data_IF_287000081482
#
_entry.id   IF_287000081482
#
_cell.length_a   1.000
_cell.length_b   1.000
_cell.length_c   1.000
_cell.angle_alpha   90.00
_cell.angle_beta   90.00
_cell.angle_gamma   90.00
#
_symmetry.space_group_name_H-M   'P 1'
#
loop_
_entity.id
_entity.type
_entity.pdbx_description
1 polymer ?
#
# COMPACT_ATOMS: atom_id res chain seq x y z
N UNK A 1 47.34 -35.20 21.25
CA UNK A 1 46.15 -34.56 22.14
C UNK A 1 47.15 -32.62 22.38
N UNK A 2 46.55 -32.03 21.89
CA UNK A 2 46.00 -30.63 22.12
C UNK A 2 45.09 -30.48 22.06
N UNK A 3 44.20 -29.81 22.39
CA UNK A 3 43.00 -28.51 22.43
C UNK A 3 43.68 -27.24 22.69
N UNK A 4 43.66 -26.65 21.25
CA UNK A 4 43.56 -25.34 21.25
C UNK A 4 42.44 -24.76 21.73
N UNK A 5 42.24 -24.13 23.15
CA UNK A 5 41.48 -23.31 23.48
C UNK A 5 41.06 -21.76 22.92
N UNK A 6 40.27 -21.89 22.14
CA UNK A 6 39.64 -20.42 21.59
C UNK A 6 39.78 -18.98 22.72
N UNK A 7 39.98 -18.43 22.73
CA UNK A 7 40.33 -16.91 23.08
C UNK A 7 38.64 -16.63 23.29
N UNK A 8 38.12 -16.12 24.22
CA UNK A 8 37.06 -15.29 23.86
C UNK A 8 37.36 -13.99 23.97
N UNK A 9 37.68 -13.78 23.12
CA UNK A 9 38.20 -12.19 22.36
C UNK A 9 37.62 -11.76 21.40
N UNK A 10 36.20 -11.60 21.49
CA UNK A 10 35.57 -10.55 20.22
C UNK A 10 34.20 -10.39 20.62
N UNK A 11 33.92 -9.50 21.49
CA UNK A 11 32.67 -8.76 22.06
C UNK A 11 32.75 -7.30 22.77
N UNK A 12 33.27 -6.44 22.21
CA UNK A 12 33.59 -5.15 22.64
C UNK A 12 33.70 -4.21 21.74
N UNK A 13 33.22 -3.96 20.01
CA UNK A 13 33.40 -3.04 19.23
C UNK A 13 31.86 -2.98 18.43
N UNK A 14 30.64 -2.51 18.31
CA UNK A 14 31.13 -0.96 17.95
C UNK A 14 29.63 -0.49 18.58
N UNK A 15 29.41 -0.37 19.39
CA UNK A 15 28.74 1.04 20.26
C UNK A 15 29.52 2.25 20.42
N UNK A 16 29.72 2.51 19.31
CA UNK A 16 30.42 4.05 18.78
C UNK A 16 28.71 4.81 18.58
N UNK A 17 28.13 5.42 19.45
CA UNK A 17 27.52 6.38 19.72
C UNK A 17 27.82 7.35 18.84
N UNK A 18 27.60 7.60 17.71
CA UNK A 18 28.22 8.06 16.66
C UNK A 18 27.50 10.20 16.84
N UNK A 19 27.18 11.03 17.60
CA UNK A 19 26.89 11.94 18.26
C UNK A 19 26.35 12.72 17.01
N UNK A 20 27.30 12.87 15.83
CA UNK A 20 26.85 12.95 14.68
C UNK A 20 25.26 12.77 13.73
N UNK A 21 25.44 11.11 13.53
CA UNK A 21 24.64 10.52 12.80
C UNK A 21 23.58 10.16 13.64
N UNK A 22 23.74 10.65 15.17
CA UNK A 22 22.19 10.62 16.08
C UNK A 22 21.60 11.90 15.86
N UNK A 23 22.86 12.83 15.84
CA UNK A 23 21.90 14.26 15.75
C UNK A 23 21.26 14.00 14.19
N UNK A 24 21.87 14.17 13.02
CA UNK A 24 20.88 13.69 11.76
C UNK A 24 19.82 13.21 11.64
N UNK A 25 19.61 12.25 12.65
CA UNK A 25 18.69 10.94 12.81
C UNK A 25 17.55 11.70 13.46
N UNK A 26 17.99 12.43 14.34
CA UNK A 26 17.05 12.52 15.04
C UNK A 26 16.15 13.87 14.36
N UNK A 27 17.31 14.71 13.85
CA UNK A 27 16.66 16.32 12.84
C UNK A 27 15.85 15.93 12.24
N UNK A 28 16.06 14.57 11.19
CA UNK A 28 15.56 14.01 10.15
C UNK A 28 13.43 13.46 10.94
N UNK A 29 13.71 12.69 11.77
CA UNK A 29 12.59 12.11 12.68
C UNK A 29 11.89 13.62 13.55
N UNK A 30 12.76 14.38 13.74
CA UNK A 30 11.56 15.67 14.44
C UNK A 30 11.46 16.62 12.90
N UNK A 31 11.56 16.32 12.28
CA UNK A 31 11.14 17.01 10.57
C UNK A 31 9.72 16.55 10.06
N UNK A 32 9.66 14.97 9.98
CA UNK A 32 9.20 14.12 9.55
C UNK A 32 7.78 13.85 10.70
N UNK A 33 8.07 14.21 11.94
CA UNK A 33 7.09 14.14 12.84
C UNK A 33 6.59 15.72 12.76
N UNK A 34 6.53 16.35 12.82
CA UNK A 34 6.36 17.79 12.55
C UNK A 34 5.38 17.92 11.24
N UNK A 35 5.51 17.88 9.97
CA UNK A 35 4.93 17.44 8.90
C UNK A 35 3.69 16.65 9.05
N UNK A 36 4.16 15.49 9.66
CA UNK A 36 3.09 14.63 9.60
C UNK A 36 1.99 15.42 11.06
N UNK A 37 2.26 15.65 12.02
CA UNK A 37 1.45 16.58 12.77
C UNK A 37 0.67 18.23 12.11
N UNK A 38 1.42 18.65 11.16
CA UNK A 38 0.32 19.27 10.26
C UNK A 38 -0.31 19.11 9.48
N UNK A 39 0.23 18.24 8.91
CA UNK A 39 -1.22 17.28 7.64
C UNK A 39 -1.93 16.98 8.60
N UNK A 40 -1.52 16.39 9.85
CA UNK A 40 -2.96 15.69 10.71
C UNK A 40 -4.41 17.13 11.50
N UNK A 41 -3.20 17.81 11.63
CA UNK A 41 -3.89 19.52 12.04
C UNK A 41 -4.85 19.92 10.68
N UNK A 42 -4.17 19.79 9.39
CA UNK A 42 -5.14 20.11 8.33
C UNK A 42 -6.66 19.50 7.94
N UNK A 43 -6.25 18.04 8.55
CA UNK A 43 -7.47 17.04 8.31
C UNK A 43 -8.32 17.28 9.47
N UNK A 44 -9.07 18.05 9.47
CA UNK A 44 -10.42 18.89 10.34
C UNK A 44 -11.13 17.53 10.11
N UNK A 45 -12.34 18.52 11.28
CA UNK A 45 -13.03 17.02 11.57
C UNK A 45 -14.02 16.05 10.99
N UNK A 46 -14.04 16.32 9.81
CA UNK A 46 -14.57 15.58 8.32
C UNK A 46 -13.18 14.38 8.27
N UNK A 47 -12.46 14.66 8.41
CA UNK A 47 -11.50 13.60 7.81
C UNK A 47 -11.00 13.03 9.17
N UNK A 48 -11.54 12.90 10.27
CA UNK A 48 -10.91 11.81 11.61
C UNK A 48 -12.50 11.13 11.56
N UNK A 49 -13.65 11.37 11.65
CA UNK A 49 -14.65 11.03 11.01
C UNK A 49 -14.50 9.77 9.96
N UNK A 50 -13.99 10.07 9.25
CA UNK A 50 -13.83 9.24 7.57
C UNK A 50 -13.04 8.40 7.85
N UNK A 51 -11.80 8.32 8.45
CA UNK A 51 -10.98 7.41 9.61
C UNK A 51 -11.78 6.58 10.40
N UNK A 52 -12.48 7.34 11.33
CA UNK A 52 -13.01 6.44 12.14
C UNK A 52 -13.88 5.39 11.36
N UNK A 53 -15.01 6.04 10.61
CA UNK A 53 -15.61 4.85 9.31
C UNK A 53 -14.80 3.72 9.11
N UNK A 54 -13.58 4.44 7.72
CA UNK A 54 -12.93 3.31 7.69
C UNK A 54 -12.04 2.04 8.01
N UNK A 55 -11.77 2.63 9.48
CA UNK A 55 -11.47 1.72 10.61
C UNK A 55 -12.78 0.89 11.03
N UNK A 56 -13.70 0.85 10.99
CA UNK A 56 -14.70 0.83 11.80
C UNK A 56 -15.68 -0.59 10.88
N UNK A 57 -15.86 0.16 9.53
CA UNK A 57 -16.20 -0.73 8.57
C UNK A 57 -15.62 -1.92 7.99
N UNK A 58 -13.97 -1.43 7.99
CA UNK A 58 -13.19 -2.86 7.74
C UNK A 58 -12.82 -3.72 8.75
N UNK A 59 -13.45 -4.12 10.02
CA UNK A 59 -13.40 -4.92 10.84
C UNK A 59 -14.42 -5.38 10.94
N UNK A 60 -14.37 -6.79 11.43
CA UNK A 60 -15.64 -7.87 11.59
C UNK A 60 -15.94 -7.49 12.75
N UNK A 61 -15.97 -6.80 13.60
CA UNK A 61 -16.40 -6.36 15.10
C UNK A 61 -17.87 -5.57 14.57
N UNK A 62 -17.97 -4.90 13.10
CA UNK A 62 -18.96 -4.04 12.61
C UNK A 62 -20.66 -5.17 12.10
N UNK A 63 -19.92 -6.40 12.00
CA UNK A 63 -20.89 -7.16 11.59
C UNK A 63 -21.20 -8.14 12.91
N UNK A 64 -20.72 -8.36 13.70
CA UNK A 64 -21.28 -8.99 15.28
C UNK A 64 -21.93 -7.90 16.03
N UNK A 65 -21.86 -6.86 15.57
CA UNK A 65 -22.40 -5.49 16.61
C UNK A 65 -23.81 -5.47 16.05
N UNK A 66 -24.01 -5.76 14.62
CA UNK A 66 -25.71 -6.07 13.48
C UNK A 66 -26.19 -6.97 13.89
N UNK A 67 -25.34 -8.71 14.19
CA UNK A 67 -26.08 -9.41 14.89
C UNK A 67 -26.59 -9.49 15.92
N UNK A 68 -25.83 -9.17 16.70
CA UNK A 68 -26.19 -8.91 18.32
C UNK A 68 -27.55 -7.74 18.33
N UNK A 69 -27.57 -6.64 17.14
CA UNK A 69 -28.59 -5.48 17.39
C UNK A 69 -29.73 -6.27 16.49
N UNK A 70 -29.60 -7.02 15.35
CA UNK A 70 -30.78 -7.44 14.68
C UNK A 70 -31.51 -8.47 16.01
N UNK A 71 -30.70 -9.56 16.50
CA UNK A 71 -31.26 -10.66 17.40
C UNK A 71 -31.91 -9.83 18.56
N UNK A 72 -31.33 -9.26 19.15
CA UNK A 72 -32.42 -8.01 20.56
C UNK A 72 -33.12 -7.40 19.87
N UNK A 73 -33.33 -6.69 18.50
CA UNK A 73 -34.43 -6.21 18.07
C UNK A 73 -35.80 -7.20 17.80
N UNK A 74 -35.03 -8.22 17.11
CA UNK A 74 -36.05 -9.45 16.63
C UNK A 74 -37.01 -9.51 18.33
N UNK A 75 -36.07 -10.18 19.46
CA UNK A 75 -36.41 -10.26 20.74
C UNK A 75 -36.75 -9.61 21.23
N UNK A 76 -37.29 -8.49 20.59
CA UNK A 76 -37.77 -7.79 21.68
C UNK A 76 -39.09 -7.82 20.93
N UNK A 77 -39.78 -7.79 20.00
CA UNK A 77 -40.80 -7.98 19.29
C UNK A 77 -41.52 -9.19 18.81
N UNK A 78 -40.85 -10.62 18.76
CA UNK A 78 -41.43 -11.13 19.59
C UNK A 78 -41.95 -11.96 20.13
N UNK A 79 -41.81 -11.23 21.48
CA UNK A 79 -42.78 -11.21 22.35
C UNK A 79 -42.30 -12.38 23.57
N UNK A 80 -41.21 -13.24 23.98
CA UNK A 80 -41.17 -13.74 25.14
C UNK A 80 -41.34 -12.74 26.49
N UNK A 81 -41.18 -11.08 26.52
CA UNK A 81 -41.37 -10.71 27.36
C UNK A 81 -43.06 -10.15 27.54
N UNK A 82 -43.81 -10.62 27.07
CA UNK A 82 -44.79 -9.91 27.48
C UNK A 82 -45.30 -8.41 26.80
N UNK A 83 -44.51 -7.88 25.85
CA UNK A 83 -44.25 -6.34 25.71
C UNK A 83 -45.66 -6.35 24.06
N UNK A 84 -46.26 -5.46 23.86
CA UNK A 84 -46.82 -4.98 22.98
C UNK A 84 -46.14 -4.63 21.22
N UNK A 85 -45.92 -5.43 20.34
CA UNK A 85 -44.83 -5.46 19.55
C UNK A 85 -45.05 -4.09 18.71
N UNK A 86 -43.81 -3.64 18.88
CA UNK A 86 -43.79 -2.53 18.40
C UNK A 86 -43.57 -2.01 17.07
N UNK A 87 -42.64 -3.47 16.40
CA UNK A 87 -42.56 -3.39 15.22
C UNK A 87 -42.88 -4.82 14.56
N UNK A 88 -44.10 -4.84 14.32
CA UNK A 88 -44.95 -6.45 14.26
C UNK A 88 -44.30 -7.06 12.63
N UNK A 89 -43.70 -8.38 12.55
CA UNK A 89 -43.92 -9.16 11.21
C UNK A 89 -44.13 -8.66 10.26
N UNK A 90 -44.05 -7.84 8.79
CA UNK A 90 -42.41 -7.95 8.26
C UNK A 90 -41.56 -7.25 8.51
N UNK A 91 -41.25 -6.35 9.86
CA UNK A 91 -40.00 -5.50 10.85
C UNK A 91 -39.98 -4.31 9.75
N UNK A 92 -41.00 -3.82 9.50
CA UNK A 92 -41.14 -2.01 8.55
C UNK A 92 -40.19 -1.51 8.60
N UNK A 93 -40.09 -1.16 10.41
CA UNK A 93 -39.50 0.09 10.71
C UNK A 93 -37.54 -0.17 10.83
N UNK A 94 -37.38 -1.39 11.53
CA UNK A 94 -35.86 -2.12 11.13
C UNK A 94 -35.69 -2.10 9.63
N UNK A 95 -36.12 -2.17 8.81
CA UNK A 95 -36.01 -2.20 7.06
C UNK A 95 -35.81 -1.00 6.83
N UNK A 96 -36.41 -0.16 7.15
CA UNK A 96 -36.72 1.25 6.61
C UNK A 96 -35.05 1.67 7.64
N UNK A 97 -34.78 1.74 8.62
CA UNK A 97 -33.91 2.27 9.09
C UNK A 97 -32.25 1.61 8.40
N UNK A 98 -32.42 0.29 8.09
CA UNK A 98 -31.19 -0.29 8.17
C UNK A 98 -31.21 0.20 6.32
N UNK A 99 -32.18 0.44 5.90
CA UNK A 99 -32.27 0.49 4.35
C UNK A 99 -31.47 2.16 4.32
N UNK A 100 -31.32 2.92 5.01
CA UNK A 100 -31.26 4.71 5.47
C UNK A 100 -29.50 4.18 6.03
N UNK A 101 -29.55 3.53 6.66
CA UNK A 101 -27.94 3.63 7.13
C UNK A 101 -27.14 2.84 6.14
N UNK A 102 -27.66 1.88 5.04
CA UNK A 102 -26.96 1.06 4.36
C UNK A 102 -26.30 2.03 3.22
N UNK A 103 -27.16 3.31 2.79
CA UNK A 103 -27.02 4.11 1.72
C UNK A 103 -26.00 4.93 2.72
N UNK A 104 -26.05 5.53 3.88
CA UNK A 104 -24.61 6.12 4.20
C UNK A 104 -23.32 5.22 4.48
N UNK A 105 -23.73 4.07 4.32
CA UNK A 105 -22.26 3.08 4.96
C UNK A 105 -21.52 3.27 3.35
N UNK A 106 -22.79 2.79 2.28
CA UNK A 106 -21.83 2.37 0.99
C UNK A 106 -21.63 3.79 0.60
N UNK A 107 -21.58 4.95 0.88
CA UNK A 107 -21.60 6.50 0.17
C UNK A 107 -19.98 6.55 0.95
N UNK A 108 -19.84 6.14 2.50
CA UNK A 108 -18.58 6.49 3.25
C UNK A 108 -17.37 5.22 2.70
N UNK A 109 -17.86 4.14 2.64
CA UNK A 109 -17.15 3.27 1.88
C UNK A 109 -16.43 3.87 0.59
N UNK A 110 -17.71 3.77 -0.34
CA UNK A 110 -16.82 4.90 -2.08
C UNK A 110 -15.63 5.92 -1.09
N UNK A 111 -16.09 6.89 -0.38
CA UNK A 111 -15.42 7.80 0.06
C UNK A 111 -14.15 7.60 0.21
N UNK A 112 -13.91 6.76 1.52
CA UNK A 112 -12.51 5.55 1.91
C UNK A 112 -12.13 5.22 0.71
N UNK A 113 -12.51 4.26 -0.22
CA UNK A 113 -11.72 3.77 -1.17
C UNK A 113 -11.45 4.73 -2.21
N UNK A 114 -12.30 5.47 -2.91
CA UNK A 114 -11.35 6.30 -3.69
C UNK A 114 -10.17 7.23 -2.46
N UNK A 115 -9.99 7.93 -1.58
CA UNK A 115 -8.99 8.12 -1.16
C UNK A 115 -8.04 7.01 -0.97
N UNK A 116 -7.77 5.59 -0.57
CA UNK A 116 -7.28 5.07 -0.59
C UNK A 116 -6.74 4.64 -2.05
N UNK A 117 -7.01 5.00 -2.84
CA UNK A 117 -6.82 4.75 -4.85
C UNK A 117 -6.06 5.81 -4.68
N UNK A 118 -6.42 7.19 -4.44
CA UNK A 118 -5.58 8.40 -4.62
C UNK A 118 -4.06 8.41 -3.75
N UNK A 119 -3.94 7.70 -2.56
CA UNK A 119 -3.00 7.05 -1.71
C UNK A 119 -1.82 5.96 -2.41
N UNK A 120 -2.66 5.00 -2.65
CA UNK A 120 -1.76 4.05 -3.57
C UNK A 120 -1.34 4.25 -4.93
N UNK A 121 -1.78 5.46 -5.90
CA UNK A 121 -1.28 6.09 -6.85
C UNK A 121 -0.60 6.89 -7.05
N UNK A 122 -0.19 7.72 -5.81
CA UNK A 122 0.73 8.74 -5.29
C UNK A 122 2.35 7.39 -5.17
N UNK A 123 2.17 6.47 -3.83
CA UNK A 123 2.67 5.75 -3.83
C UNK A 123 3.32 4.91 -4.99
N UNK A 124 2.36 4.17 -6.24
CA UNK A 124 2.79 3.72 -7.38
C UNK A 124 4.02 4.64 -8.41
N UNK A 125 3.57 5.82 -7.99
CA UNK A 125 4.31 7.09 -8.99
C UNK A 125 5.94 7.70 -8.00
N UNK A 126 5.73 7.27 -6.65
CA UNK A 126 6.99 7.51 -6.01
C UNK A 126 8.16 6.18 -6.07
N UNK A 127 7.21 4.87 -6.35
CA UNK A 127 7.75 3.67 -6.64
C UNK A 127 8.86 3.69 -8.36
N UNK A 128 7.81 3.65 -8.54
CA UNK A 128 8.35 4.32 -10.22
C UNK A 128 9.53 4.99 -10.26
N UNK A 129 9.20 6.70 -9.75
CA UNK A 129 10.58 7.13 -10.08
C UNK A 129 12.02 6.75 -9.06
N UNK A 130 11.46 6.65 -7.62
CA UNK A 130 12.67 5.36 -7.10
C UNK A 130 13.24 4.69 -8.21
N UNK A 131 12.45 4.19 -8.77
CA UNK A 131 13.41 2.63 -9.79
C UNK A 131 14.18 3.13 -10.85
N UNK A 132 13.46 4.47 -11.21
CA UNK A 132 13.90 5.02 -12.74
C UNK A 132 15.36 5.58 -11.93
N UNK A 133 15.43 6.87 -11.09
CA UNK A 133 16.56 7.14 -10.19
C UNK A 133 17.63 6.17 -9.97
N UNK A 134 16.96 4.94 -9.21
CA UNK A 134 18.21 3.51 -9.10
C UNK A 134 18.73 3.11 -10.34
N UNK A 135 18.15 2.62 -11.33
CA UNK A 135 18.50 2.23 -12.47
C UNK A 135 19.25 3.45 -13.48
N UNK A 136 19.75 4.91 -13.00
CA UNK A 136 19.93 5.67 -13.57
C UNK A 136 21.60 5.62 -12.80
N UNK A 137 21.22 5.79 -11.23
CA UNK A 137 22.50 5.75 -10.38
C UNK A 137 23.38 4.26 -10.69
N UNK A 138 22.24 2.92 -11.17
CA UNK A 138 23.07 1.77 -11.44
C UNK A 138 24.42 1.77 -12.59
N UNK A 139 23.55 2.43 -13.94
CA UNK A 139 24.07 2.72 -15.05
C UNK A 139 25.51 3.50 -14.72
N UNK A 140 25.43 4.35 -14.28
CA UNK A 140 26.47 5.20 -13.77
C UNK A 140 27.75 4.61 -13.07
N UNK A 141 27.60 4.08 -11.65
CA UNK A 141 27.99 2.95 -11.39
C UNK A 141 28.79 2.50 -11.96
N UNK A 142 27.74 1.24 -12.90
CA UNK A 142 28.92 0.42 -14.12
C UNK A 142 29.34 1.15 -15.27
N UNK A 143 29.51 2.73 -15.23
CA UNK A 143 29.89 3.29 -16.60
C UNK A 143 31.54 4.00 -15.65
N UNK A 144 31.34 3.69 -14.28
CA UNK A 144 32.32 4.56 -13.31
C UNK A 144 33.41 2.81 -13.23
N UNK A 145 32.88 1.63 -12.76
CA UNK A 145 33.38 0.87 -13.02
C UNK A 145 34.73 0.26 -14.43
N UNK A 146 33.30 0.58 -15.34
CA UNK A 146 34.05 0.07 -16.81
C UNK A 146 35.44 1.25 -16.74
N UNK A 147 35.25 2.49 -16.34
CA UNK A 147 36.48 2.96 -16.44
C UNK A 147 37.44 3.19 -15.95
N UNK A 148 37.09 2.04 -14.72
CA UNK A 148 38.80 1.55 -13.98
C UNK A 148 38.93 0.21 -14.11
N UNK A 149 38.13 -0.81 -14.72
CA UNK A 149 38.67 -2.00 -15.52
C UNK A 149 39.50 -1.12 -16.60
N UNK A 150 39.62 -0.37 -17.68
CA UNK A 150 39.93 0.08 -17.99
C UNK A 150 41.17 0.57 -17.54
N UNK A 151 41.24 1.65 -16.59
CA UNK A 151 42.91 2.17 -16.23
C UNK A 151 43.62 0.96 -15.80
N UNK A 152 43.02 -0.10 -14.97
CA UNK A 152 43.46 -0.88 -14.67
C UNK A 152 44.52 -2.24 -15.30
N UNK A 153 43.95 -1.85 -16.69
CA UNK A 153 43.93 -2.86 -17.91
C UNK A 153 43.36 -4.23 -17.75
N UNK A 154 42.49 -4.31 -16.73
CA UNK A 154 41.67 -5.50 -17.12
C UNK A 154 41.37 -5.59 -17.82
N UNK A 155 41.80 -6.33 -19.25
CA UNK A 155 41.30 -6.93 -20.86
C UNK A 155 40.06 -7.60 -20.30
N UNK A 156 38.50 -7.02 -19.95
CA UNK A 156 37.65 -8.18 -20.58
C UNK A 156 37.23 -8.16 -22.01
N UNK A 157 36.86 -9.67 -21.92
CA UNK A 157 36.47 -10.35 -23.37
C UNK A 157 35.39 -10.69 -23.25
N UNK A 158 34.81 -9.82 -22.30
CA UNK A 158 33.18 -10.03 -22.65
C UNK A 158 32.09 -8.79 -23.25
N UNK A 159 33.05 -8.05 -24.38
CA UNK A 159 32.55 -7.42 -25.30
C UNK A 159 30.81 -7.50 -25.76
N UNK A 160 30.30 -8.87 -25.47
CA UNK A 160 29.28 -9.40 -25.76
C UNK A 160 28.10 -9.67 -24.69
N UNK A 161 28.63 -9.61 -23.58
CA UNK A 161 27.46 -9.67 -22.79
C UNK A 161 26.95 -8.42 -21.91
N UNK A 162 28.14 -7.22 -22.05
CA UNK A 162 27.59 -6.18 -21.44
C UNK A 162 27.10 -5.23 -22.77
N UNK A 163 27.44 -5.22 -23.55
CA UNK A 163 26.37 -4.70 -24.80
C UNK A 163 25.06 -5.02 -24.67
N UNK A 164 24.56 -6.65 -24.67
CA UNK A 164 23.52 -7.21 -24.04
C UNK A 164 22.58 -6.90 -22.86
N UNK A 165 23.58 -6.17 -21.88
CA UNK A 165 22.87 -5.58 -20.93
C UNK A 165 22.63 -3.85 -21.30
N UNK A 166 23.23 -3.91 -21.42
CA UNK A 166 23.67 -1.80 -22.18
C UNK A 166 22.47 -1.65 -23.24
N UNK A 167 21.80 -2.88 -24.04
CA UNK A 167 20.59 -2.67 -24.96
C UNK A 167 19.18 -2.48 -23.24
N UNK A 168 19.29 -1.31 -22.88
CA UNK A 168 18.72 -0.99 -22.23
C UNK A 168 16.97 -0.86 -22.72
N UNK A 169 16.65 -1.66 -22.21
CA UNK A 169 14.71 -1.55 -22.38
C UNK A 169 14.54 -0.64 -21.66
N UNK A 170 14.73 0.56 -22.60
CA UNK A 170 14.29 1.81 -21.44
C UNK A 170 12.72 1.72 -20.75
N UNK A 171 12.68 2.33 -19.49
CA UNK A 171 11.44 1.84 -19.16
C UNK A 171 9.90 2.76 -19.34
N UNK A 172 10.50 3.47 -20.26
CA UNK A 172 9.65 4.20 -21.19
C UNK A 172 9.17 3.12 -22.45
N UNK A 173 9.65 2.95 -22.96
CA UNK A 173 10.03 1.34 -24.23
C UNK A 173 8.82 -0.10 -23.68
N UNK A 174 9.44 -0.29 -22.57
CA UNK A 174 8.60 -1.11 -21.74
C UNK A 174 6.85 -0.76 -21.86
N UNK A 175 6.49 0.79 -20.74
CA UNK A 175 5.57 1.16 -20.67
C UNK A 175 4.67 1.05 -22.22
N UNK A 176 5.65 1.47 -23.40
CA UNK A 176 4.68 1.56 -24.63
C UNK A 176 4.80 0.21 -24.96
N UNK A 177 5.24 -0.55 -25.02
CA UNK A 177 4.93 -2.18 -25.44
C UNK A 177 3.89 -2.40 -24.53
N UNK A 178 3.91 -2.52 -23.56
CA UNK A 178 2.60 -2.74 -22.21
C UNK A 178 1.34 -2.41 -22.60
N UNK A 179 1.55 -1.22 -23.23
CA UNK A 179 0.13 -0.36 -23.73
C UNK A 179 -0.23 -0.79 -24.85
N UNK A 180 0.55 -1.06 -26.07
CA UNK A 180 0.75 -1.56 -27.05
C UNK A 180 -0.33 -3.36 -27.10
N UNK A 181 0.30 -3.70 -25.69
CA UNK A 181 -0.11 -5.16 -25.99
C UNK A 181 -1.61 -5.45 -25.65
N UNK A 182 -2.03 -4.26 -24.07
CA UNK A 182 -3.27 -3.71 -23.99
C UNK A 182 -4.67 -3.79 -24.82
N UNK A 183 -3.79 -2.21 -25.49
CA UNK A 183 -4.96 -2.12 -26.90
C UNK A 183 -4.95 -3.37 -27.79
N UNK A 184 -4.41 -4.07 -28.08
CA UNK A 184 -4.80 -5.46 -29.08
C UNK A 184 -5.76 -6.65 -28.18
N UNK A 185 -5.03 -6.34 -26.68
CA UNK A 185 -6.15 -7.48 -26.12
C UNK A 185 -7.36 -7.03 -25.98
N UNK A 186 -7.75 -5.19 -25.56
CA UNK A 186 -9.14 -5.23 -25.15
C UNK A 186 -9.87 -4.90 -26.69
N UNK A 187 -8.72 -4.21 -27.73
CA UNK A 187 -9.31 -4.40 -29.27
C UNK A 187 -9.70 -6.11 -29.76
N UNK A 188 -9.35 -7.31 -29.25
CA UNK A 188 -9.66 -8.52 -29.29
C UNK A 188 -10.80 -9.01 -28.63
N UNK A 189 -10.97 -8.54 -27.64
CA UNK A 189 -12.43 -8.72 -26.84
C UNK A 189 -13.42 -7.96 -27.34
N UNK A 190 -13.71 -6.88 -28.02
CA UNK A 190 -14.20 -6.28 -28.69
C UNK A 190 -14.88 -6.62 -29.66
N UNK A 191 -14.64 -8.02 -30.60
CA UNK A 191 -14.64 -8.56 -31.69
C UNK A 191 -15.03 -10.02 -31.68
N UNK A 192 -15.59 -10.37 -30.36
CA UNK A 192 -16.47 -11.57 -29.94
C UNK A 192 -17.96 -11.33 -30.12
N UNK A 193 -18.96 -11.44 -30.92
CA UNK A 193 -20.07 -11.10 -31.39
C UNK A 193 -20.36 -12.32 -30.05
N UNK A 194 -22.01 -12.08 -29.67
CA UNK A 194 -22.53 -12.73 -28.76
C UNK A 194 -23.05 -13.80 -29.58
N UNK A 195 -22.57 -15.13 -29.76
CA UNK A 195 -22.99 -16.30 -29.81
C UNK A 195 -23.92 -16.36 -29.22
N UNK A 196 -25.48 -15.99 -29.51
CA UNK A 196 -26.68 -16.33 -28.89
C UNK A 196 -26.94 -17.57 -29.33
N UNK A 197 -27.33 -18.52 -27.93
CA UNK A 197 -28.12 -19.68 -27.87
C UNK A 197 -28.87 -19.17 -26.96
#
# INVERSE_FOLDING_TARGET
MHPTRLKPEEKKASEQDNPALSKVIERNIRTIIHLRTKAARERGLQGRIADAITSFSGRMIFAYVHIVWFGIWILLNTGPFGLRPFDPFPYGLLTMIVSLEAIFLSTFVLISQNRMGEETERRADLDLHIGLLTEHELTRVLQMLDAIQDNLGIVDHHESELADLEMETKPEDVLAEIQRLQAIELGARGDHPEQKT
#
